data_IF_286876648041
#
_entry.id   IF_286876648041
#
_cell.length_a   1.000
_cell.length_b   1.000
_cell.length_c   1.000
_cell.angle_alpha   90.00
_cell.angle_beta   90.00
_cell.angle_gamma   90.00
#
_symmetry.space_group_name_H-M   'P 1'
#
loop_
_entity.id
_entity.type
_entity.pdbx_description
1 polymer ?
#
# COMPACT_ATOMS: atom_id res chain seq x y z
N UNK A 1 -5.54 -0.25 39.92
CA UNK A 1 -4.60 -1.70 40.18
C UNK A 1 -4.94 -1.87 38.43
N UNK A 2 -4.38 -2.22 37.53
CA UNK A 2 -4.46 -2.56 36.38
C UNK A 2 -3.18 -2.08 35.31
N UNK A 3 -2.42 -3.57 35.15
CA UNK A 3 -1.24 -4.11 34.80
C UNK A 3 -1.62 -3.36 33.25
N UNK A 4 -1.21 -2.47 32.27
CA UNK A 4 -0.94 -2.12 30.81
C UNK A 4 0.22 -3.19 30.38
N UNK A 5 0.00 -4.09 29.49
CA UNK A 5 1.02 -5.44 29.32
C UNK A 5 1.70 -4.76 28.46
N UNK A 6 2.98 -4.75 28.46
CA UNK A 6 4.44 -3.89 27.26
C UNK A 6 4.41 -5.63 26.38
N UNK A 7 4.06 -5.38 25.29
CA UNK A 7 4.56 -6.24 23.83
C UNK A 7 5.68 -5.30 23.50
N UNK A 8 6.63 -6.83 23.34
CA UNK A 8 7.56 -6.13 23.50
C UNK A 8 7.67 -6.59 21.46
N UNK A 9 8.28 -5.75 20.64
CA UNK A 9 8.49 -5.76 19.45
C UNK A 9 10.04 -6.67 19.19
N UNK A 10 9.65 -7.82 18.79
CA UNK A 10 10.92 -8.56 18.40
C UNK A 10 11.10 -8.26 17.23
N UNK A 11 13.06 -8.10 17.36
CA UNK A 11 13.00 -8.27 15.99
C UNK A 11 14.05 -9.79 14.94
N UNK A 12 12.96 -9.41 14.14
CA UNK A 12 13.00 -10.71 12.81
C UNK A 12 14.79 -11.38 12.82
N UNK A 13 15.06 -12.22 13.56
CA UNK A 13 16.17 -12.78 13.24
C UNK A 13 16.69 -13.36 11.58
N UNK A 14 18.19 -12.32 11.34
CA UNK A 14 18.29 -13.12 9.85
C UNK A 14 18.93 -14.39 10.04
N UNK A 15 18.43 -15.42 9.88
CA UNK A 15 18.70 -16.59 10.18
C UNK A 15 19.36 -17.88 8.43
N UNK A 16 20.35 -17.19 8.12
CA UNK A 16 21.03 -17.94 7.16
C UNK A 16 22.31 -19.34 7.41
N UNK A 17 21.41 -20.68 7.55
CA UNK A 17 22.32 -21.69 7.35
C UNK A 17 21.56 -22.79 7.13
N UNK A 18 21.38 -23.34 5.69
CA UNK A 18 22.12 -24.76 5.19
C UNK A 18 22.05 -25.61 5.95
N UNK A 19 21.25 -26.43 6.35
CA UNK A 19 21.21 -28.29 6.71
C UNK A 19 20.44 -29.12 6.85
N UNK A 20 20.38 -29.47 5.52
CA UNK A 20 19.49 -30.42 5.10
C UNK A 20 20.59 -31.77 4.68
N UNK A 21 20.87 -32.50 5.53
CA UNK A 21 21.78 -33.92 4.79
C UNK A 21 20.60 -34.32 4.05
N UNK A 22 20.14 -34.73 2.77
CA UNK A 22 19.58 -35.63 2.59
C UNK A 22 20.81 -36.69 2.00
N UNK A 23 20.94 -37.86 2.42
CA UNK A 23 21.84 -38.99 1.86
C UNK A 23 21.00 -39.41 0.55
N UNK A 24 21.72 -39.60 -0.97
CA UNK A 24 21.59 -39.98 -1.86
C UNK A 24 22.37 -41.57 -2.26
N UNK A 25 21.41 -42.52 -2.50
CA UNK A 25 22.23 -43.46 -2.81
C UNK A 25 22.60 -43.80 -4.36
N UNK A 26 23.93 -44.40 -4.66
CA UNK A 26 24.74 -44.12 -6.24
C UNK A 26 24.11 -45.52 -6.70
N UNK A 27 23.46 -45.41 -7.46
CA UNK A 27 22.97 -46.82 -8.40
C UNK A 27 21.28 -46.45 -9.36
N UNK A 28 21.56 -45.50 -10.17
CA UNK A 28 21.25 -45.69 -11.73
C UNK A 28 21.52 -44.36 -12.16
N UNK A 29 23.08 -44.14 -12.95
CA UNK A 29 23.14 -42.86 -13.55
C UNK A 29 23.30 -42.72 -14.80
N UNK A 30 22.86 -44.59 -15.12
CA UNK A 30 23.35 -44.15 -16.82
C UNK A 30 21.86 -44.11 -17.29
N UNK A 31 20.88 -43.66 -17.18
CA UNK A 31 19.37 -43.61 -17.68
C UNK A 31 19.02 -41.90 -17.52
N UNK A 32 20.16 -41.17 -16.63
CA UNK A 32 19.55 -40.44 -16.67
C UNK A 32 20.29 -38.66 -17.33
N UNK A 33 20.88 -39.26 -18.47
CA UNK A 33 21.41 -38.36 -19.44
C UNK A 33 20.83 -37.87 -20.35
N UNK A 34 19.81 -39.25 -20.75
CA UNK A 34 18.87 -38.89 -22.25
C UNK A 34 17.72 -38.34 -21.18
N UNK A 35 17.60 -38.22 -19.92
CA UNK A 35 15.94 -37.08 -19.53
C UNK A 35 16.71 -35.58 -19.24
N UNK A 36 17.36 -35.03 -19.41
CA UNK A 36 18.22 -33.48 -19.35
C UNK A 36 18.10 -32.78 -20.61
N UNK A 37 17.84 -33.42 -21.80
CA UNK A 37 17.44 -32.69 -22.82
C UNK A 37 16.35 -32.44 -23.10
N UNK A 38 14.81 -32.90 -22.57
CA UNK A 38 13.72 -32.65 -22.50
C UNK A 38 12.62 -31.40 -21.66
N UNK A 39 13.55 -30.88 -20.79
CA UNK A 39 13.31 -30.27 -19.68
C UNK A 39 13.99 -28.48 -19.71
N UNK A 40 13.97 -27.65 -20.68
CA UNK A 40 13.58 -26.37 -21.39
C UNK A 40 12.73 -26.20 -22.14
N UNK A 41 11.31 -26.54 -21.83
CA UNK A 41 9.99 -26.14 -22.64
C UNK A 41 8.77 -25.90 -21.68
N UNK A 42 8.96 -25.35 -19.98
CA UNK A 42 8.04 -25.42 -19.24
C UNK A 42 8.42 -24.01 -18.50
N UNK A 43 9.62 -23.10 -18.77
CA UNK A 43 9.59 -21.89 -18.61
C UNK A 43 8.79 -20.80 -19.75
N UNK A 44 8.11 -20.63 -19.76
CA UNK A 44 7.65 -19.94 -21.28
C UNK A 44 6.35 -19.14 -20.47
N UNK A 45 5.88 -18.97 -19.32
CA UNK A 45 4.23 -18.01 -19.07
C UNK A 45 3.69 -17.67 -17.51
N UNK A 46 5.45 -16.89 -17.25
CA UNK A 46 5.25 -15.49 -16.40
C UNK A 46 4.52 -14.87 -17.11
N UNK A 47 3.61 -14.53 -17.04
CA UNK A 47 2.70 -12.92 -17.42
C UNK A 47 3.92 -11.95 -17.00
N UNK A 48 5.03 -11.23 -17.42
CA UNK A 48 5.35 -10.10 -17.27
C UNK A 48 4.32 -8.97 -17.05
N UNK A 49 3.92 -8.91 -15.52
CA UNK A 49 3.49 -8.09 -14.91
C UNK A 49 3.95 -6.57 -15.24
N UNK A 50 4.23 -6.22 -16.48
CA UNK A 50 4.58 -4.89 -17.18
C UNK A 50 3.85 -3.63 -15.90
N UNK A 51 4.23 -2.89 -15.30
CA UNK A 51 3.81 -1.98 -14.83
C UNK A 51 3.06 -1.26 -15.97
N UNK A 52 2.21 -1.21 -16.19
CA UNK A 52 1.49 -0.16 -17.20
C UNK A 52 1.77 1.21 -17.06
N UNK A 53 2.41 2.05 -17.28
CA UNK A 53 2.64 3.48 -17.46
C UNK A 53 1.49 3.98 -17.95
N UNK A 54 0.71 4.47 -17.56
CA UNK A 54 -0.12 4.97 -17.76
C UNK A 54 -0.40 6.24 -18.16
N UNK A 55 -0.39 6.71 -19.00
CA UNK A 55 0.17 8.67 -20.44
C UNK A 55 -0.92 9.17 -19.31
N UNK A 56 0.23 11.07 -19.06
CA UNK A 56 -0.36 12.01 -18.38
C UNK A 56 -1.69 12.65 -18.95
N UNK A 57 -2.69 12.26 -18.47
CA UNK A 57 -4.26 13.25 -18.52
C UNK A 57 -5.50 13.19 -17.85
N UNK A 58 -6.95 12.83 -18.04
CA UNK A 58 -7.96 12.95 -17.05
C UNK A 58 -7.43 11.60 -16.35
N UNK A 59 -7.07 10.34 -17.01
CA UNK A 59 -6.67 8.62 -16.79
C UNK A 59 -6.25 8.65 -15.20
N UNK A 60 -4.70 9.69 -14.86
CA UNK A 60 -4.12 9.32 -13.78
C UNK A 60 -4.60 10.22 -12.74
N UNK A 61 -5.80 11.25 -12.99
CA UNK A 61 -6.81 11.71 -11.98
C UNK A 61 -7.65 10.68 -11.21
N UNK A 62 -8.22 9.96 -12.73
CA UNK A 62 -8.95 9.12 -12.37
C UNK A 62 -7.78 7.36 -11.35
N UNK A 63 -6.70 7.15 -11.98
CA UNK A 63 -5.93 6.35 -11.15
C UNK A 63 -5.48 6.32 -10.13
N UNK A 64 -5.23 7.76 -9.64
CA UNK A 64 -4.87 8.41 -8.46
C UNK A 64 -5.83 8.12 -7.36
N UNK A 65 -7.39 8.36 -7.94
CA UNK A 65 -8.56 8.73 -6.91
C UNK A 65 -8.90 7.11 -6.68
N UNK A 66 -8.94 5.68 -7.71
CA UNK A 66 -8.81 4.51 -7.49
C UNK A 66 -7.77 4.45 -6.37
N UNK A 67 -6.69 4.64 -6.48
CA UNK A 67 -5.47 3.90 -5.37
C UNK A 67 -5.78 4.51 -4.46
N UNK A 68 -6.02 5.75 -4.08
CA UNK A 68 -6.63 6.25 -2.49
C UNK A 68 -7.48 5.73 -2.19
N UNK A 69 -8.95 5.42 -2.61
CA UNK A 69 -9.78 4.44 -2.12
C UNK A 69 -9.29 3.19 -1.68
N UNK A 70 -8.29 2.65 -2.49
CA UNK A 70 -8.08 1.10 -2.09
C UNK A 70 -7.05 1.34 -0.76
N UNK A 71 -6.43 2.38 -0.76
CA UNK A 71 -5.82 2.80 0.62
C UNK A 71 -6.89 2.81 1.43
N UNK A 72 -7.66 4.07 1.40
CA UNK A 72 -8.97 4.16 2.48
C UNK A 72 -9.66 2.39 3.01
N UNK A 73 -9.34 1.53 1.79
CA UNK A 73 -10.34 0.30 2.01
C UNK A 73 -9.38 -0.68 2.64
N UNK A 74 -7.76 -0.78 2.56
CA UNK A 74 -7.02 -1.66 3.27
C UNK A 74 -7.04 -0.74 4.60
N UNK A 75 -7.20 0.56 5.09
CA UNK A 75 -7.16 1.19 6.42
C UNK A 75 -7.68 0.70 7.39
N UNK A 76 -7.23 0.25 8.76
CA UNK A 76 -7.99 -0.09 9.89
C UNK A 76 -8.26 1.02 10.78
N UNK A 77 -9.65 1.21 10.93
CA UNK A 77 -9.86 2.87 11.85
C UNK A 77 -9.72 2.14 13.06
N UNK A 78 -8.95 2.75 14.56
CA UNK A 78 -8.95 2.23 15.30
C UNK A 78 -10.46 2.45 15.87
N UNK A 79 -11.73 3.08 15.42
CA UNK A 79 -12.77 2.87 15.75
C UNK A 79 -13.98 3.15 14.24
N UNK A 80 -14.97 2.59 14.09
CA UNK A 80 -15.96 2.40 13.22
C UNK A 80 -16.26 3.82 12.67
N UNK A 81 -16.02 4.27 11.30
CA UNK A 81 -16.39 5.27 10.74
C UNK A 81 -17.37 5.36 9.86
N UNK A 82 -18.45 6.15 10.14
CA UNK A 82 -19.94 6.60 9.47
C UNK A 82 -19.43 7.44 8.11
N UNK A 83 -18.09 8.08 8.40
CA UNK A 83 -18.09 9.09 7.28
C UNK A 83 -16.38 9.19 7.22
N UNK A 84 -15.86 9.19 6.11
CA UNK A 84 -14.27 9.12 5.60
C UNK A 84 -14.06 10.69 5.38
N UNK A 85 -13.68 11.85 6.27
CA UNK A 85 -13.04 12.77 6.27
C UNK A 85 -12.26 13.28 5.30
N UNK A 86 -11.87 13.04 4.23
CA UNK A 86 -10.31 13.25 3.09
C UNK A 86 -9.90 14.78 3.10
N UNK A 87 -9.41 14.63 3.55
CA UNK A 87 -8.54 16.44 3.44
C UNK A 87 -7.78 16.81 2.22
N UNK A 88 -7.95 17.23 1.64
CA UNK A 88 -6.64 17.29 0.26
C UNK A 88 -6.50 19.31 0.82
N UNK A 89 -4.86 19.09 1.09
CA UNK A 89 -3.98 19.73 1.53
C UNK A 89 -2.97 20.82 0.16
N UNK A 90 -3.21 21.66 0.44
CA UNK A 90 -2.36 22.46 -0.48
C UNK A 90 -2.81 22.48 -2.12
N UNK A 91 -1.71 22.61 -2.89
CA UNK A 91 -1.77 22.53 -4.05
C UNK A 91 -1.93 21.17 -5.35
N UNK A 92 -3.26 20.33 -5.04
CA UNK A 92 -2.83 18.93 -4.92
C UNK A 92 -2.96 18.61 -6.79
N UNK A 93 -2.01 18.09 -7.89
CA UNK A 93 -2.42 17.95 -8.49
C UNK A 93 -3.54 17.28 -9.70
N UNK A 94 -3.98 15.99 -8.72
CA UNK A 94 -5.31 15.42 -8.64
C UNK A 94 -6.00 15.38 -7.34
N UNK A 95 -6.26 16.10 -6.55
CA UNK A 95 -7.03 16.45 -5.80
C UNK A 95 -8.39 16.54 -5.38
N UNK A 96 -8.64 16.83 -7.23
CA UNK A 96 -10.39 17.24 -7.57
C UNK A 96 -10.71 16.04 -8.49
N UNK A 97 -9.90 14.98 -8.75
CA UNK A 97 -10.38 13.73 -9.15
C UNK A 97 -10.51 13.06 -8.53
N UNK A 98 -10.70 13.04 -7.28
CA UNK A 98 -11.71 12.03 -6.22
C UNK A 98 -13.07 11.81 -6.25
N UNK A 99 -13.62 11.34 -7.85
CA UNK A 99 -14.99 10.93 -7.63
C UNK A 99 -15.86 9.92 -7.43
N UNK A 100 -14.88 9.45 -6.27
CA UNK A 100 -15.91 8.11 -5.36
C UNK A 100 -16.30 8.68 -4.56
N UNK A 101 -17.83 8.58 -4.43
CA UNK A 101 -19.04 8.78 -3.34
C UNK A 101 -18.48 8.13 -2.05
N UNK A 102 -18.21 6.78 -2.19
CA UNK A 102 -18.01 5.63 -0.77
C UNK A 102 -17.05 4.53 -1.01
N UNK A 103 -16.42 4.22 0.00
CA UNK A 103 -15.67 3.06 -0.21
C UNK A 103 -17.18 1.95 -0.27
N UNK A 104 -16.02 0.73 -0.56
CA UNK A 104 -17.15 -0.57 -1.07
C UNK A 104 -17.78 -0.96 0.07
N UNK A 105 -17.66 -0.89 1.02
CA UNK A 105 -18.69 -0.75 2.44
C UNK A 105 -20.00 -0.28 2.62
N UNK A 106 -20.05 0.87 1.74
CA UNK A 106 -21.11 1.56 1.68
C UNK A 106 -20.37 3.40 2.30
N UNK A 107 -19.68 3.19 3.28
CA UNK A 107 -19.23 4.49 4.01
C UNK A 107 -18.79 5.63 3.16
N UNK A 108 -19.21 6.81 2.86
CA UNK A 108 -19.20 8.11 1.97
C UNK A 108 -17.80 8.78 2.29
N UNK A 109 -17.04 8.82 1.22
CA UNK A 109 -15.61 9.87 1.23
C UNK A 109 -16.54 11.07 1.70
N UNK A 110 -16.26 12.01 2.11
CA UNK A 110 -16.44 13.45 2.50
C UNK A 110 -15.43 14.42 2.01
N UNK A 111 -14.82 15.10 0.60
CA UNK A 111 -13.73 15.20 0.36
C UNK A 111 -13.85 16.80 1.12
N UNK A 112 -12.37 17.04 1.54
CA UNK A 112 -12.56 19.15 2.02
C UNK A 112 -11.39 19.19 1.64
N UNK A 113 -11.19 20.66 0.96
CA UNK A 113 -10.16 21.10 0.13
C UNK A 113 -9.56 21.93 1.66
N UNK A 114 -8.59 21.98 1.66
CA UNK A 114 -7.86 23.01 2.76
C UNK A 114 -6.30 24.03 2.24
N UNK A 115 -6.84 25.26 2.93
CA UNK A 115 -5.30 25.80 2.71
C UNK A 115 -4.10 25.10 3.70
N UNK A 116 -2.89 24.91 3.37
CA UNK A 116 -1.82 24.48 4.20
C UNK A 116 -0.91 25.81 5.17
N UNK A 117 -2.11 26.94 5.58
CA UNK A 117 -1.80 27.65 6.97
C UNK A 117 -2.82 27.31 7.76
N UNK A 118 -3.86 26.48 7.58
CA UNK A 118 -5.02 26.30 8.42
C UNK A 118 -5.44 24.83 8.81
N UNK A 119 -3.75 24.31 9.54
CA UNK A 119 -3.32 23.28 10.25
C UNK A 119 -4.48 22.89 11.43
N UNK A 120 -5.22 24.28 12.07
CA UNK A 120 -6.44 23.86 12.95
C UNK A 120 -7.37 22.95 12.55
N UNK A 121 -7.50 22.67 11.46
CA UNK A 121 -8.57 21.68 10.71
C UNK A 121 -8.51 20.20 10.38
N UNK A 122 -6.84 20.11 10.38
CA UNK A 122 -6.32 18.81 10.80
C UNK A 122 -7.48 17.48 11.84
N UNK A 123 -7.61 18.55 12.75
CA UNK A 123 -8.55 17.63 14.05
C UNK A 123 -9.89 16.79 13.34
N UNK A 124 -10.21 17.67 12.06
CA UNK A 124 -11.39 16.96 11.75
C UNK A 124 -11.16 16.20 10.47
N UNK A 125 -9.83 15.73 9.96
CA UNK A 125 -9.92 14.99 9.11
C UNK A 125 -9.72 13.67 9.72
N UNK A 126 -9.77 12.71 8.59
CA UNK A 126 -9.69 11.36 8.95
C UNK A 126 -8.71 10.26 8.34
N UNK A 127 -8.19 11.32 6.57
CA UNK A 127 -6.96 10.75 6.31
C UNK A 127 -6.77 12.21 5.35
N UNK A 128 -5.21 13.19 5.29
CA UNK A 128 -4.87 13.44 4.66
C UNK A 128 -4.15 12.94 3.28
N UNK A 129 -4.68 13.52 1.74
CA UNK A 129 -3.62 13.55 0.87
C UNK A 129 -3.11 15.43 0.83
N UNK A 130 -2.21 14.97 0.80
CA UNK A 130 -0.95 16.20 0.49
C UNK A 130 -0.78 16.16 -0.63
N UNK A 131 -1.17 18.01 -1.19
CA UNK A 131 -0.31 18.41 -2.02
C UNK A 131 1.11 19.02 -2.35
N UNK A 132 1.61 20.23 -3.06
CA UNK A 132 2.51 20.72 -2.87
C UNK A 132 2.36 21.35 -1.28
N UNK A 133 3.26 21.07 -0.29
CA UNK A 133 2.64 21.72 0.99
C UNK A 133 4.33 21.62 1.71
N UNK A 134 5.06 23.05 2.17
CA UNK A 134 6.19 23.12 3.11
C UNK A 134 6.52 21.85 3.66
N UNK A 135 7.70 21.76 3.92
CA UNK A 135 7.62 20.78 5.45
C UNK A 135 7.06 20.89 6.56
N UNK A 136 7.90 22.09 6.81
CA UNK A 136 7.31 22.66 8.48
C UNK A 136 5.74 22.30 8.33
N UNK A 137 4.70 22.83 7.16
CA UNK A 137 3.53 22.83 7.35
C UNK A 137 2.58 21.32 7.31
N UNK A 138 3.74 20.38 6.28
CA UNK A 138 3.45 19.14 5.96
C UNK A 138 3.16 18.23 7.87
N UNK A 139 4.47 18.47 8.33
CA UNK A 139 4.33 18.03 10.15
C UNK A 139 3.41 18.80 10.82
N UNK A 140 3.15 19.64 10.66
CA UNK A 140 2.21 20.29 11.70
C UNK A 140 0.55 19.46 10.92
N UNK A 141 0.29 19.10 9.76
CA UNK A 141 -0.80 19.08 9.97
C UNK A 141 -0.89 17.06 9.67
N UNK A 142 0.36 16.64 9.86
CA UNK A 142 0.67 15.21 10.21
C UNK A 142 0.44 14.88 11.66
N UNK A 143 0.81 15.43 12.07
CA UNK A 143 0.83 15.87 14.22
C UNK A 143 -0.89 15.54 14.69
N UNK A 144 -1.72 16.11 13.80
CA UNK A 144 -2.81 16.38 14.36
C UNK A 144 -4.38 15.33 13.39
N UNK A 145 -3.40 14.37 13.01
CA UNK A 145 -4.61 13.30 12.25
C UNK A 145 -4.06 11.63 13.02
#
# INVERSE_FOLDING_TARGET
>A
MGHAATIPCQTQQAGSRTDFPMSIPPILQKKRWLLLLAAPMLIGATKDVIPAAVPVGSDEARATARMVKSVLEYTRWPQHRNVINLCVVGQARFGEGFAYASLDNGVPIRRRNFSQLDASAATTCDALYLGKVETGRARQWTALV
#
